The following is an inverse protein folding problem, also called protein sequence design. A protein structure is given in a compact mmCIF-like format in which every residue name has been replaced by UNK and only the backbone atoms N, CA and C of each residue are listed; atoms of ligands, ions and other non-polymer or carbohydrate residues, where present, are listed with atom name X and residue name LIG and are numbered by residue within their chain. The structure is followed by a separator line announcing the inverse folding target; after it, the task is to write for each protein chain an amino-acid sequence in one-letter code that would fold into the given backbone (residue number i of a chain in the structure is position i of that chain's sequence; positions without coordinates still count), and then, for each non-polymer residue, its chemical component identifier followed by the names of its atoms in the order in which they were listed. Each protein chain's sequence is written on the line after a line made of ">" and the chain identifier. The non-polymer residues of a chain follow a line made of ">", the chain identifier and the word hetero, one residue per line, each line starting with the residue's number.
data_IF_732782073222
#
_entry.id   IF_732782073222
#
_cell.length_a   1.000
_cell.length_b   1.000
_cell.length_c   1.000
_cell.angle_alpha   90.00
_cell.angle_beta   90.00
_cell.angle_gamma   90.00
#
_symmetry.space_group_name_H-M   'P 1'
#
loop_
_entity.id
_entity.type
_entity.pdbx_description
1 polymer ?
#
# COMPACT_ATOMS: atom_id res chain seq x y z
N UNK A 1 11.59 20.13 12.87
CA UNK A 1 12.30 19.41 11.73
C UNK A 1 12.77 18.44 11.46
N UNK A 2 13.73 17.81 12.84
CA UNK A 2 13.76 16.73 12.74
C UNK A 2 12.95 15.24 13.20
N UNK A 3 12.29 15.88 13.51
CA UNK A 3 11.46 14.79 14.17
C UNK A 3 10.18 14.40 13.01
N UNK A 4 9.84 15.21 12.38
CA UNK A 4 8.79 15.02 11.31
C UNK A 4 9.73 14.23 10.17
N UNK A 5 10.99 14.46 9.83
CA UNK A 5 12.05 13.48 9.08
C UNK A 5 12.20 12.17 9.40
N UNK A 6 12.11 12.23 10.90
CA UNK A 6 12.41 10.55 11.61
C UNK A 6 11.04 10.10 11.50
N UNK A 7 9.66 10.60 11.52
CA UNK A 7 8.63 9.92 11.11
C UNK A 7 8.76 9.75 9.52
N UNK A 8 8.73 10.59 8.70
CA UNK A 8 8.63 10.04 7.31
C UNK A 8 9.45 9.20 6.91
N UNK A 9 10.75 8.59 7.45
CA UNK A 9 11.64 8.01 6.80
C UNK A 9 11.12 6.51 7.73
N UNK A 10 10.33 6.50 8.67
CA UNK A 10 9.61 5.11 9.27
C UNK A 10 8.92 4.91 8.55
N UNK A 11 7.79 5.61 7.98
CA UNK A 11 6.94 4.85 6.73
C UNK A 11 6.96 4.65 5.81
N UNK A 12 7.93 5.41 5.39
CA UNK A 12 8.81 5.09 3.64
C UNK A 12 9.60 3.70 3.57
N UNK A 13 9.59 3.55 4.96
CA UNK A 13 10.51 1.81 4.98
C UNK A 13 10.16 0.77 5.49
N UNK A 14 8.43 1.49 5.74
CA UNK A 14 7.45 -0.11 6.17
C UNK A 14 7.48 -0.67 5.42
N UNK A 15 7.54 -2.06 5.54
CA UNK A 15 6.99 -3.24 4.51
C UNK A 15 5.65 -3.48 4.49
N UNK A 16 5.28 -3.56 3.36
CA UNK A 16 3.58 -4.32 2.90
C UNK A 16 3.80 -5.16 1.99
N UNK A 17 2.27 -5.66 1.52
CA UNK A 17 1.93 -6.49 0.31
C UNK A 17 0.67 -5.92 -0.65
N UNK A 18 1.18 -6.09 -1.49
CA UNK A 18 0.13 -5.58 -2.61
C UNK A 18 -0.99 -7.12 -3.10
N UNK A 19 -1.73 -6.61 -2.94
CA UNK A 19 -3.11 -8.05 -3.08
C UNK A 19 -3.84 -7.42 -4.45
N UNK A 20 -4.53 -8.38 -4.79
CA UNK A 20 -4.99 -7.68 -6.44
C UNK A 20 -6.52 -8.26 -6.28
N UNK A 21 -7.52 -8.07 -6.93
CA UNK A 21 -8.82 -8.28 -6.82
C UNK A 21 -8.87 -10.11 -7.88
N UNK A 22 -7.85 -10.01 -9.09
CA UNK A 22 -7.81 -11.20 -9.65
C UNK A 22 -7.02 -11.98 -8.59
N UNK A 23 -7.07 -13.25 -8.16
CA UNK A 23 -6.54 -14.18 -7.20
C UNK A 23 -5.59 -15.02 -8.51
N UNK A 24 -5.48 -14.63 -9.66
CA UNK A 24 -4.05 -15.41 -10.52
C UNK A 24 -2.87 -14.49 -10.08
N UNK A 25 -2.96 -12.97 -9.84
CA UNK A 25 -1.70 -12.23 -9.68
C UNK A 25 -1.41 -12.46 -8.47
N UNK A 26 0.29 -12.66 -8.32
CA UNK A 26 0.70 -12.93 -7.16
C UNK A 26 1.08 -11.86 -6.07
N UNK A 27 1.12 -12.26 -4.58
CA UNK A 27 1.10 -11.30 -3.68
C UNK A 27 2.78 -10.63 -3.77
N UNK A 28 2.55 -9.62 -3.91
CA UNK A 28 4.18 -8.57 -3.63
C UNK A 28 4.35 -7.98 -2.67
N UNK A 29 5.42 -8.25 -2.41
CA UNK A 29 6.17 -7.51 -0.98
C UNK A 29 6.81 -6.58 -1.57
N UNK A 30 6.73 -5.03 -1.13
CA UNK A 30 7.38 -4.08 -1.15
C UNK A 30 7.73 -3.32 -0.03
N UNK A 31 8.44 -1.82 -0.06
CA UNK A 31 8.43 -0.73 0.55
C UNK A 31 7.43 0.27 0.11
N UNK A 32 7.13 1.22 1.35
CA UNK A 32 5.90 1.49 1.04
C UNK A 32 6.81 2.77 0.15
N UNK A 33 8.08 3.19 0.35
CA UNK A 33 8.44 4.71 -0.76
C UNK A 33 8.27 3.88 -1.72
N UNK A 34 8.37 2.45 -2.38
CA UNK A 34 8.29 2.15 -3.71
C UNK A 34 7.11 1.96 -4.12
N UNK A 35 6.14 1.70 -3.38
CA UNK A 35 4.81 1.83 -3.85
C UNK A 35 4.57 3.00 -4.61
N UNK A 36 4.48 3.99 -3.75
CA UNK A 36 4.11 5.59 -3.78
C UNK A 36 4.70 5.74 -4.62
N UNK A 37 5.98 5.71 -5.33
CA UNK A 37 6.40 6.13 -6.63
C UNK A 37 6.15 5.53 -7.99
N UNK A 38 5.08 4.38 -8.11
CA UNK A 38 4.60 4.09 -9.23
C UNK A 38 3.00 3.18 -8.59
N UNK A 39 2.05 4.05 -7.93
CA UNK A 39 0.98 3.80 -7.62
C UNK A 39 -0.34 3.67 -8.91
N UNK A 40 0.11 4.30 -9.47
CA UNK A 40 -0.77 4.53 -11.21
C UNK A 40 -0.49 3.41 -11.77
N UNK A 41 1.11 2.60 -11.59
CA UNK A 41 1.37 1.18 -12.65
C UNK A 41 0.59 0.14 -11.58
N UNK A 42 0.34 0.20 -10.02
CA UNK A 42 -0.34 -0.55 -8.99
C UNK A 42 -1.69 -0.80 -9.35
N UNK A 43 -2.67 0.48 -9.26
CA UNK A 43 -3.77 0.49 -9.28
C UNK A 43 -4.06 0.03 -10.47
N UNK A 44 -3.36 -0.30 -11.61
CA UNK A 44 -3.85 -0.36 -12.83
C UNK A 44 -3.89 -1.87 -13.40
N UNK A 45 -3.20 -2.76 -12.43
CA UNK A 45 -3.17 -4.36 -12.35
C UNK A 45 -4.30 -4.63 -12.32
N UNK A 46 -5.60 -4.94 -11.99
CA UNK A 46 -6.33 -5.27 -11.43
C UNK A 46 -7.85 -4.03 -10.74
N UNK A 47 -8.94 -4.51 -10.99
CA UNK A 47 -9.90 -3.80 -10.50
C UNK A 47 -10.10 -3.09 -8.79
N UNK A 48 -9.66 -3.73 -8.01
CA UNK A 48 -9.80 -4.03 -7.00
C UNK A 48 -7.95 -4.18 -6.23
N UNK A 49 -7.32 -2.72 -5.30
CA UNK A 49 -6.21 -3.73 -5.00
C UNK A 49 -6.19 -3.21 -3.11
N UNK A 50 -5.25 -4.34 -2.65
CA UNK A 50 -5.17 -3.92 -1.34
C UNK A 50 -3.44 -3.15 -0.88
N UNK A 51 -2.90 -2.38 -0.07
CA UNK A 51 -1.87 -2.41 0.60
C UNK A 51 -2.03 -2.80 2.21
N UNK A 52 -1.65 -4.31 2.10
CA UNK A 52 -1.70 -4.56 3.64
C UNK A 52 0.23 -4.53 4.23
N UNK A 53 -0.43 -4.03 5.70
CA UNK A 53 1.18 -3.85 6.50
C UNK A 53 0.39 -4.81 7.77
N UNK A 54 0.79 -5.82 7.73
CA UNK A 54 0.75 -6.85 9.04
C UNK A 54 1.28 -6.19 10.19
N UNK A 55 2.80 -5.58 10.56
CA UNK A 55 3.14 -4.99 11.90
C UNK A 55 2.72 -3.92 11.87
N UNK A 56 1.75 -2.75 11.72
CA UNK A 56 1.29 -1.98 11.68
C UNK A 56 0.10 -2.02 11.75
N UNK A 57 -0.71 -3.34 11.50
CA UNK A 57 -2.37 -3.30 11.16
C UNK A 57 -2.89 -2.45 10.67
N UNK A 58 -2.62 -2.42 9.13
CA UNK A 58 -3.40 -1.42 8.38
C UNK A 58 -3.60 -2.42 7.02
N UNK A 59 -4.92 -1.87 6.59
CA UNK A 59 -5.14 -1.59 5.30
C UNK A 59 -5.35 -0.75 4.54
N UNK A 60 -4.77 -0.38 3.03
CA UNK A 60 -5.57 0.69 2.16
C UNK A 60 -6.30 -0.36 1.13
N UNK A 61 -7.39 0.14 0.69
CA UNK A 61 -7.70 -0.30 -0.20
C UNK A 61 -8.31 0.43 -1.48
N UNK A 62 -7.88 0.56 -2.65
CA UNK A 62 -7.71 1.64 -3.84
C UNK A 62 -9.15 0.42 -4.78
N UNK A 63 -10.23 1.04 -4.46
CA UNK A 63 -11.65 0.85 -4.96
C UNK A 63 -11.62 1.43 -6.43
N UNK A 64 -11.97 0.73 -7.48
CA UNK A 64 -12.25 0.75 -8.70
C UNK A 64 -13.20 1.81 -9.03
N UNK A 65 -14.00 2.23 -8.23
CA UNK A 65 -14.65 3.25 -8.50
C UNK A 65 -13.93 4.39 -7.94
N UNK A 66 -12.55 4.40 -7.73
CA UNK A 66 -12.21 5.89 -7.29
C UNK A 66 -11.97 5.73 -5.66
N UNK A 67 -12.83 5.33 -4.66
CA UNK A 67 -12.72 5.39 -3.55
C UNK A 67 -11.36 4.57 -2.99
N UNK A 68 -10.95 5.53 -2.01
CA UNK A 68 -9.59 5.17 -1.35
C UNK A 68 -10.05 4.95 0.26
N UNK A 69 -9.84 3.39 1.17
CA UNK A 69 -10.58 3.11 2.16
C UNK A 69 -9.41 2.69 3.05
N UNK A 70 -8.92 3.43 4.44
CA UNK A 70 -8.15 3.29 5.12
C UNK A 70 -8.90 2.30 6.26
N UNK A 71 -8.09 1.05 6.90
CA UNK A 71 -8.63 0.54 7.62
C UNK A 71 -7.59 0.23 8.29
N UNK A 72 -7.66 0.22 10.34
CA UNK A 72 -6.62 -0.31 11.09
C UNK A 72 -7.35 -1.21 12.45
N UNK A 73 -6.39 -1.61 13.31
CA UNK A 73 -6.65 -2.61 14.15
C UNK A 73 -6.02 -1.88 15.54
#
# INVERSE_FOLDING_TARGET
>A
MSEISGFTNTVHDETLYLIWSDGSYPVVQSKMKNVMEVIDDITAVSFDTWLFNPASSFVIEFYHEGEIIYGKQ
#
